data_IF_089684152232
#
_entry.id   IF_089684152232
#
_cell.length_a   1.000
_cell.length_b   1.000
_cell.length_c   1.000
_cell.angle_alpha   90.00
_cell.angle_beta   90.00
_cell.angle_gamma   90.00
#
_symmetry.space_group_name_H-M   'P 1'
#
loop_
_entity.id
_entity.type
_entity.pdbx_description
1 polymer ?
#
# COMPACT_ATOMS: atom_id res chain seq x y z
N UNK A 1 17.98 30.14 -2.02
CA UNK A 1 17.37 29.23 -3.09
C UNK A 1 16.91 27.97 -2.35
N UNK A 2 15.60 28.00 -2.56
CA UNK A 2 14.84 26.57 -2.48
C UNK A 2 15.41 25.29 -3.23
N UNK A 3 16.13 24.36 -2.67
CA UNK A 3 16.73 22.98 -3.64
C UNK A 3 14.66 22.55 -3.53
N UNK A 4 14.88 22.51 -4.99
CA UNK A 4 13.53 21.25 -5.25
C UNK A 4 13.87 20.33 -5.46
N UNK A 5 13.67 19.52 -4.42
CA UNK A 5 13.40 17.94 -3.95
C UNK A 5 12.55 17.39 -5.31
N UNK A 6 13.67 16.85 -5.37
CA UNK A 6 12.75 15.68 -7.14
C UNK A 6 12.38 14.47 -6.22
N UNK A 7 10.98 14.48 -5.72
CA UNK A 7 11.12 12.91 -5.43
C UNK A 7 11.65 11.87 -6.01
N UNK A 8 11.69 10.99 -5.40
CA UNK A 8 12.80 9.59 -6.46
C UNK A 8 11.85 8.39 -6.37
N UNK A 9 11.27 7.03 -6.41
CA UNK A 9 10.84 6.00 -5.94
C UNK A 9 11.86 5.45 -5.88
N UNK A 10 11.82 4.24 -4.54
CA UNK A 10 12.85 3.11 -4.18
C UNK A 10 12.36 2.18 -4.80
N UNK A 11 13.19 1.59 -5.30
CA UNK A 11 12.73 0.24 -6.31
C UNK A 11 12.40 -0.79 -5.57
N UNK A 12 13.81 -0.99 -4.06
CA UNK A 12 13.38 -2.29 -3.49
C UNK A 12 12.46 -2.14 -1.98
N UNK A 13 12.21 -1.12 -1.67
CA UNK A 13 11.36 -0.78 -0.56
C UNK A 13 9.70 -1.12 -1.53
N UNK A 14 9.59 -0.71 -3.08
CA UNK A 14 8.34 -0.69 -3.99
C UNK A 14 8.04 -2.07 -4.18
N UNK A 15 9.21 -3.09 -4.23
CA UNK A 15 8.92 -4.58 -4.70
C UNK A 15 8.82 -4.93 -3.40
N UNK A 16 9.39 -4.65 -2.08
CA UNK A 16 9.07 -5.26 -0.83
C UNK A 16 7.35 -5.19 -0.78
N UNK A 17 6.77 -3.78 -0.72
CA UNK A 17 5.69 -3.28 -0.68
C UNK A 17 4.61 -4.34 -1.98
N UNK A 18 4.90 -4.75 -2.76
CA UNK A 18 4.25 -5.32 -3.56
C UNK A 18 4.20 -6.86 -3.35
N UNK A 19 5.22 -7.43 -2.64
CA UNK A 19 5.41 -8.77 -1.77
C UNK A 19 4.31 -8.42 -0.73
N UNK A 20 4.26 -7.63 0.17
CA UNK A 20 3.36 -7.49 0.85
C UNK A 20 1.92 -7.02 0.53
N UNK A 21 1.58 -6.89 -0.16
CA UNK A 21 0.02 -6.13 -0.46
C UNK A 21 -0.43 -7.68 -1.21
N UNK A 22 0.58 -8.21 -1.92
CA UNK A 22 0.03 -9.32 -2.50
C UNK A 22 -0.25 -10.90 -1.79
N UNK A 23 0.41 -10.80 -0.66
CA UNK A 23 0.64 -11.44 0.44
C UNK A 23 -0.75 -11.02 1.43
N UNK A 24 -0.88 -10.24 1.68
CA UNK A 24 -2.24 -9.72 2.33
C UNK A 24 -3.77 -9.84 1.18
N UNK A 25 -3.21 -9.99 -0.26
CA UNK A 25 -4.53 -10.47 -0.78
C UNK A 25 -4.65 -11.82 -0.88
N UNK A 26 -3.66 -12.91 -0.12
CA UNK A 26 -4.03 -14.43 -0.43
C UNK A 26 -3.29 -14.69 -2.18
N UNK A 27 -2.72 -13.87 -2.75
CA UNK A 27 -2.64 -14.09 -3.82
C UNK A 27 -1.19 -14.49 -4.68
N UNK A 28 -0.75 -15.43 -4.82
CA UNK A 28 0.05 -15.94 -5.45
C UNK A 28 1.07 -15.78 -6.94
N UNK A 29 1.62 -15.59 -6.98
CA UNK A 29 2.68 -15.21 -8.38
C UNK A 29 2.19 -15.91 -9.88
N UNK A 30 1.58 -17.09 -9.18
CA UNK A 30 1.06 -17.67 -10.41
C UNK A 30 -0.64 -17.34 -10.94
N UNK A 31 -0.74 -16.67 -9.71
CA UNK A 31 -2.11 -15.80 -9.85
C UNK A 31 -2.15 -14.57 -10.92
N UNK A 32 -0.91 -13.29 -9.67
CA UNK A 32 -0.77 -12.60 -10.94
C UNK A 32 -0.32 -13.03 -12.40
N UNK A 33 0.42 -13.65 -12.58
CA UNK A 33 1.17 -14.12 -14.09
C UNK A 33 -0.71 -13.99 -14.67
N UNK A 34 -1.16 -15.20 -14.01
CA UNK A 34 -2.33 -15.41 -14.88
C UNK A 34 -3.14 -14.22 -15.12
N UNK A 35 -3.38 -13.04 -14.50
CA UNK A 35 -4.59 -12.10 -14.70
C UNK A 35 -3.10 -11.15 -15.41
N UNK A 36 -2.18 -10.80 -15.87
CA UNK A 36 -1.55 -10.06 -16.28
C UNK A 36 -1.38 -10.61 -18.11
N UNK A 37 -2.08 -12.10 -17.68
CA UNK A 37 -1.43 -12.78 -19.24
C UNK A 37 -0.20 -13.09 -20.14
N UNK A 38 1.28 -13.27 -18.78
CA UNK A 38 2.20 -13.25 -19.11
C UNK A 38 2.56 -14.85 -19.18
N UNK A 39 3.46 -14.96 -20.23
CA UNK A 39 3.83 -16.40 -20.76
C UNK A 39 4.50 -16.60 -18.99
N UNK A 40 5.70 -15.86 -18.89
CA UNK A 40 6.57 -16.18 -17.95
C UNK A 40 6.52 -15.46 -16.66
N UNK A 41 6.55 -15.32 -15.46
CA UNK A 41 6.54 -14.93 -14.11
C UNK A 41 7.48 -13.97 -13.93
N UNK A 42 8.73 -13.90 -14.78
CA UNK A 42 10.10 -12.84 -14.94
C UNK A 42 9.73 -11.49 -14.62
N UNK A 43 8.93 -11.20 -15.50
CA UNK A 43 8.37 -9.62 -14.82
C UNK A 43 7.97 -8.99 -13.20
N UNK A 44 7.17 -9.85 -13.16
CA UNK A 44 6.90 -9.97 -11.50
C UNK A 44 7.96 -10.34 -10.37
N UNK A 45 8.73 -11.01 -10.96
CA UNK A 45 9.80 -11.26 -10.01
C UNK A 45 10.66 -10.05 -10.12
N UNK A 46 11.12 -9.68 -11.40
CA UNK A 46 11.76 -7.95 -11.29
C UNK A 46 11.42 -7.09 -10.69
N UNK A 47 9.93 -6.75 -10.57
CA UNK A 47 9.32 -5.61 -9.82
C UNK A 47 9.51 -6.00 -8.11
N UNK A 48 9.52 -7.35 -8.20
CA UNK A 48 9.11 -8.28 -6.40
C UNK A 48 11.05 -7.93 -5.96
N UNK A 49 11.81 -7.85 -6.86
CA UNK A 49 13.28 -7.74 -6.63
C UNK A 49 14.10 -6.41 -6.50
N UNK A 50 12.82 -5.38 -6.56
CA UNK A 50 13.38 -4.34 -6.76
C UNK A 50 14.18 -3.89 -8.72
N UNK A 51 14.40 -4.93 -9.02
CA UNK A 51 14.79 -4.45 -10.40
C UNK A 51 14.94 -3.50 -11.76
N UNK A 52 13.31 -3.35 -11.60
CA UNK A 52 12.74 -2.26 -12.63
C UNK A 52 11.08 -2.29 -11.82
N UNK A 53 10.66 -1.09 -11.76
CA UNK A 53 9.36 -0.97 -11.56
C UNK A 53 8.25 -1.29 -13.04
N UNK A 54 6.92 -2.04 -12.67
CA UNK A 54 5.68 -2.34 -13.29
C UNK A 54 5.30 -0.73 -14.14
N UNK A 55 5.40 -1.63 -15.96
CA UNK A 55 4.61 -0.31 -16.32
C UNK A 55 3.69 0.29 -15.86
N UNK A 56 3.91 1.87 -16.57
CA UNK A 56 2.24 2.46 -15.86
C UNK A 56 0.92 1.77 -15.91
N UNK A 57 0.63 1.09 -17.67
CA UNK A 57 -0.27 0.19 -17.07
C UNK A 57 -0.71 -1.07 -16.36
N UNK A 58 0.18 -1.99 -15.87
CA UNK A 58 0.56 -2.92 -14.92
C UNK A 58 0.34 -2.39 -13.92
N UNK A 59 1.09 -1.00 -13.38
CA UNK A 59 1.25 -0.46 -12.54
C UNK A 59 -0.80 -0.24 -12.13
N UNK A 60 -1.04 0.68 -12.79
CA UNK A 60 -2.50 0.43 -12.76
C UNK A 60 -3.30 -0.72 -12.28
N UNK A 61 -2.90 -1.65 -13.34
CA UNK A 61 -4.16 -3.17 -13.47
C UNK A 61 -3.01 -3.49 -11.57
N UNK A 62 -1.79 -3.50 -11.09
CA UNK A 62 -1.68 -3.85 -10.36
C UNK A 62 -2.79 -3.22 -8.90
N UNK A 63 -3.01 -2.34 -9.15
CA UNK A 63 -3.12 -1.75 -8.19
C UNK A 63 -5.21 -1.53 -8.31
N UNK A 64 -5.66 -2.03 -9.19
CA UNK A 64 -7.23 -2.60 -9.24
C UNK A 64 -6.80 -3.91 -8.88
N UNK A 65 -5.84 -4.94 -9.20
CA UNK A 65 -6.05 -6.26 -8.61
C UNK A 65 -6.30 -6.02 -6.95
N UNK A 66 -5.10 -5.65 -6.49
CA UNK A 66 -4.66 -5.47 -5.06
C UNK A 66 -5.74 -4.45 -4.15
N UNK A 67 -6.52 -3.79 -4.82
CA UNK A 67 -7.91 -2.74 -3.53
C UNK A 67 -7.01 -1.18 -3.51
N UNK A 68 -6.01 -1.45 -4.07
CA UNK A 68 -4.99 0.10 -3.07
C UNK A 68 -4.75 0.99 -4.41
N UNK A 69 -4.45 2.43 -4.19
CA UNK A 69 -3.70 3.08 -4.88
C UNK A 69 -2.43 3.39 -5.76
N UNK A 70 -2.11 3.56 -6.73
CA UNK A 70 -0.90 3.18 -7.05
C UNK A 70 0.00 3.82 -6.30
N UNK A 71 -0.06 5.18 -5.33
CA UNK A 71 0.71 5.90 -4.67
C UNK A 71 0.93 4.96 -3.72
N UNK A 72 0.19 3.49 -3.49
CA UNK A 72 0.39 3.02 -2.06
C UNK A 72 0.92 1.59 -2.44
N UNK A 73 1.32 1.40 -3.48
CA UNK A 73 1.92 0.42 -3.89
C UNK A 73 3.77 1.35 -3.90
N UNK A 74 3.86 2.55 -4.79
CA UNK A 74 5.28 3.22 -4.85
C UNK A 74 5.42 3.72 -3.36
N UNK A 75 6.84 3.22 -3.10
CA UNK A 75 7.39 3.96 -2.04
C UNK A 75 8.34 4.86 -2.67
N UNK A 76 8.27 5.73 -1.70
CA UNK A 76 9.35 6.96 -2.26
C UNK A 76 10.54 7.30 -1.07
N UNK A 77 11.29 7.22 -2.00
CA UNK A 77 12.57 7.86 -1.05
C UNK A 77 12.47 8.84 -0.59
N UNK A 78 12.04 9.39 0.52
CA UNK A 78 12.86 10.58 1.19
C UNK A 78 13.90 11.14 1.64
N UNK A 79 14.11 12.39 0.74
CA UNK A 79 15.47 12.96 1.59
C UNK A 79 15.88 12.58 3.14
N UNK A 80 16.79 12.35 3.51
CA UNK A 80 17.41 12.51 5.50
C UNK A 80 17.43 13.64 5.38
N UNK A 81 16.52 14.50 6.15
CA UNK A 81 17.02 16.28 6.57
C UNK A 81 18.02 15.85 7.93
N UNK A 82 18.91 15.92 7.60
CA UNK A 82 20.03 16.11 8.74
C UNK A 82 19.91 17.36 9.50
N UNK A 83 19.32 17.62 10.64
CA UNK A 83 19.27 18.71 11.58
C UNK A 83 19.93 18.03 12.71
N UNK A 84 21.03 18.80 13.02
CA UNK A 84 21.99 18.49 14.36
C UNK A 84 22.26 17.33 14.18
N UNK A 85 22.92 16.68 13.33
CA UNK A 85 23.56 15.18 13.79
C UNK A 85 22.30 14.28 14.11
N UNK A 86 21.80 14.33 14.27
CA UNK A 86 20.46 13.41 14.21
C UNK A 86 19.33 13.08 13.14
N UNK A 87 19.81 12.05 12.49
CA UNK A 87 18.43 11.34 11.31
C UNK A 87 16.95 11.26 12.06
N UNK A 88 16.63 12.64 11.76
CA UNK A 88 14.99 12.33 11.62
C UNK A 88 14.58 11.50 10.52
N UNK A 89 13.88 10.18 11.10
CA UNK A 89 13.57 9.64 10.74
C UNK A 89 11.67 9.65 10.02
N UNK A 90 11.44 10.63 9.66
CA UNK A 90 10.45 11.08 9.26
C UNK A 90 9.21 9.83 9.53
N UNK A 91 8.58 10.05 10.25
CA UNK A 91 7.53 8.86 10.88
C UNK A 91 6.54 8.89 10.03
N UNK A 92 6.46 9.65 8.68
CA UNK A 92 5.33 9.42 7.61
C UNK A 92 5.74 8.16 6.78
N UNK A 93 5.98 7.02 7.38
CA UNK A 93 5.76 5.58 7.25
C UNK A 93 4.03 5.26 7.32
N UNK A 94 3.44 6.35 6.20
CA UNK A 94 1.90 5.80 6.60
C UNK A 94 2.09 4.45 5.43
N UNK A 95 1.79 3.38 6.42
CA UNK A 95 1.53 2.18 6.18
C UNK A 95 -0.11 2.36 6.26
N UNK A 96 -0.91 1.90 4.89
CA UNK A 96 -1.86 2.17 4.87
C UNK A 96 -2.95 1.45 5.33
N UNK A 97 -2.29 0.88 6.65
CA UNK A 97 -3.37 -0.22 7.34
C UNK A 97 -4.27 0.74 8.06
N UNK A 98 -4.60 1.89 7.86
CA UNK A 98 -5.63 2.55 8.67
C UNK A 98 -7.03 3.34 8.25
N UNK A 99 -6.78 2.74 6.87
CA UNK A 99 -8.21 3.63 6.13
C UNK A 99 -9.52 2.55 6.31
N UNK A 100 -9.13 1.59 5.98
CA UNK A 100 -10.47 0.12 5.97
C UNK A 100 -11.38 0.04 7.19
N UNK A 101 -10.13 -0.31 8.13
CA UNK A 101 -10.38 -1.40 9.57
C UNK A 101 -10.92 -0.10 10.66
N UNK A 102 -10.70 1.21 10.49
CA UNK A 102 -11.58 2.17 11.40
C UNK A 102 -12.41 2.43 11.39
N UNK A 103 -12.52 2.54 10.15
CA UNK A 103 -14.50 2.84 9.76
C UNK A 103 -15.08 1.77 9.82
N UNK A 104 -14.92 0.87 9.45
CA UNK A 104 -15.36 -0.71 9.71
C UNK A 104 -15.97 -1.24 11.47
N UNK A 105 -14.82 -1.20 12.14
CA UNK A 105 -14.55 -1.04 13.55
C UNK A 105 -15.44 0.21 14.03
N UNK A 106 -15.59 1.48 13.86
CA UNK A 106 -16.49 2.08 14.63
C UNK A 106 -17.65 2.69 13.78
N UNK A 107 -18.53 2.31 12.74
CA UNK A 107 -19.33 1.75 12.40
C UNK A 107 -20.01 0.60 13.04
N UNK A 108 -19.71 -0.61 13.43
CA UNK A 108 -19.85 -1.61 14.15
C UNK A 108 -19.96 -1.52 15.56
N UNK A 109 -19.10 -0.68 16.21
CA UNK A 109 -19.43 0.23 17.39
C UNK A 109 -20.47 1.13 17.76
N UNK A 110 -20.62 2.13 16.34
CA UNK A 110 -22.06 2.60 16.51
C UNK A 110 -23.26 2.06 16.57
N UNK A 111 -23.54 1.03 15.38
CA UNK A 111 -24.33 -0.17 15.30
C UNK A 111 -24.70 -0.51 16.59
N UNK A 112 -23.65 -1.29 17.09
CA UNK A 112 -23.78 -1.56 18.40
C UNK A 112 -24.55 -0.84 19.49
N UNK A 113 -23.61 0.61 19.51
CA UNK A 113 -24.70 1.43 20.32
C UNK A 113 -25.96 1.80 19.87
N UNK A 114 -26.29 1.89 18.80
CA UNK A 114 -27.64 1.85 18.10
C UNK A 114 -28.33 0.81 18.29
N UNK A 115 -28.02 -0.01 18.50
CA UNK A 115 -28.80 -1.07 19.04
C UNK A 115 -28.84 -2.01 20.34
N UNK A 116 -28.16 -1.27 21.19
CA UNK A 116 -28.43 -1.06 22.06
C UNK A 116 -30.00 0.22 23.40
N UNK A 117 -29.78 1.04 22.16
CA UNK A 117 -30.94 2.27 22.73
C UNK A 117 -31.78 1.86 22.34
N UNK A 118 -32.09 1.11 21.12
CA UNK A 118 -33.44 0.44 20.10
C UNK A 118 -34.16 -0.22 21.34
N UNK A 119 -33.23 -1.92 21.85
CA UNK A 119 -34.01 -2.45 22.60
C UNK A 119 -34.25 -1.54 24.04
N UNK A 120 -33.64 -0.74 24.75
CA UNK A 120 -34.03 0.25 25.84
C UNK A 120 -35.47 0.51 26.06
N UNK A 121 -35.19 1.46 24.50
CA UNK A 121 -37.12 2.00 24.25
C UNK A 121 -37.88 1.53 23.68
N UNK A 122 -37.76 -0.19 24.03
CA UNK A 122 -38.94 -0.74 23.49
C UNK A 122 -39.24 -1.94 24.56
N UNK A 123 -39.44 -1.39 25.65
CA UNK A 123 -39.23 -2.08 26.98
C UNK A 123 -39.90 -0.56 28.04
#
# INVERSE_FOLDING_TARGET
>A
MQEVLFPTIDLHATGENIIRLRKANGLSVRELQHYFGFEEPQAIYKWQQGKCLPSVDNLYALSRLLGVSMNEILVQTLPSITINGQSIDCPFHFSGRFRHSRIAELLTILLSCLNKDILRGLL
#
